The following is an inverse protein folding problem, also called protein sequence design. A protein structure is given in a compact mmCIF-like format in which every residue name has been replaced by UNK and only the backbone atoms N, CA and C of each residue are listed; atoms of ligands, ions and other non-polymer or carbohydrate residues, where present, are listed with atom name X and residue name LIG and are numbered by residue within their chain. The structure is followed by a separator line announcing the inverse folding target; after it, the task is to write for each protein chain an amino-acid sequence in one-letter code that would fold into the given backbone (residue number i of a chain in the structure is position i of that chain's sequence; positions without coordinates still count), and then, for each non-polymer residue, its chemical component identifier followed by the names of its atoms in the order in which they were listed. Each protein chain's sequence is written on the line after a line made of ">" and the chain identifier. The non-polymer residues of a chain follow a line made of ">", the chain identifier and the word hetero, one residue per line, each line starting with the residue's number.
data_IF_669036610502
#
_entry.id   IF_669036610502
#
_cell.length_a   1.000
_cell.length_b   1.000
_cell.length_c   1.000
_cell.angle_alpha   90.00
_cell.angle_beta   90.00
_cell.angle_gamma   90.00
#
_symmetry.space_group_name_H-M   'P 1'
#
loop_
_entity.id
_entity.type
_entity.pdbx_description
1 polymer ?
#
# COMPACT_ATOMS: atom_id res chain seq x y z
N UNK A 1 -8.25 -11.82 -7.74
CA UNK A 1 -7.66 -12.01 -6.60
C UNK A 1 -8.41 -11.50 -5.55
N UNK A 2 -8.89 -12.34 -4.57
CA UNK A 2 -9.95 -12.19 -3.69
C UNK A 2 -9.08 -11.82 -2.29
N UNK A 3 -8.07 -11.40 -2.14
CA UNK A 3 -7.51 -10.42 -0.75
C UNK A 3 -7.57 -9.24 -0.96
N UNK A 4 -7.89 -8.37 -2.28
CA UNK A 4 -8.28 -7.05 -1.88
C UNK A 4 -10.01 -7.34 -1.17
N UNK A 5 -10.89 -7.66 -1.76
CA UNK A 5 -11.81 -7.50 -1.12
C UNK A 5 -12.43 -7.10 -0.23
N UNK A 6 -11.49 -7.40 1.08
CA UNK A 6 -11.76 -6.55 2.32
C UNK A 6 -12.16 -5.64 2.66
N UNK A 7 -11.15 -4.54 1.53
CA UNK A 7 -10.61 -3.53 2.06
C UNK A 7 -12.00 -2.82 1.31
N UNK A 8 -12.58 -1.78 1.93
CA UNK A 8 -13.68 -0.98 1.37
C UNK A 8 -13.28 -0.06 -0.12
N UNK A 9 -14.38 -0.21 -0.75
CA UNK A 9 -13.90 0.72 -1.81
C UNK A 9 -13.30 2.26 -1.68
N UNK A 10 -13.23 2.47 -0.37
CA UNK A 10 -12.84 4.09 -0.15
C UNK A 10 -11.66 3.60 -0.40
N UNK A 11 -10.94 2.46 0.63
CA UNK A 11 -9.11 2.79 0.29
C UNK A 11 -8.89 2.11 -0.87
N UNK A 12 -9.59 0.92 -1.60
CA UNK A 12 -9.44 1.03 -3.43
C UNK A 12 -9.20 2.23 -4.21
N UNK A 13 -10.38 2.94 -4.10
CA UNK A 13 -10.45 4.20 -4.81
C UNK A 13 -9.08 5.10 -4.34
N UNK A 14 -8.63 5.32 -2.98
CA UNK A 14 -7.42 6.35 -3.13
C UNK A 14 -6.25 5.80 -3.14
N UNK A 15 -5.97 4.08 -3.33
CA UNK A 15 -4.87 3.99 -3.80
C UNK A 15 -4.55 4.25 -5.48
N UNK A 16 -6.05 3.64 -5.97
CA UNK A 16 -5.61 3.72 -7.76
C UNK A 16 -5.82 5.31 -8.20
N UNK A 17 -6.45 6.40 -7.70
CA UNK A 17 -6.02 8.06 -7.72
C UNK A 17 -4.37 8.18 -7.53
N UNK A 18 -3.24 7.78 -6.79
CA UNK A 18 -2.75 7.80 -6.77
C UNK A 18 -1.62 7.41 -7.54
N UNK A 19 -1.90 5.87 -8.40
CA UNK A 19 -1.48 5.05 -8.42
C UNK A 19 -1.85 5.01 -10.33
N UNK A 20 -2.34 6.00 -10.52
CA UNK A 20 -3.03 6.81 -11.70
C UNK A 20 -1.35 6.63 -12.62
N UNK A 21 -1.46 6.26 -13.70
CA UNK A 21 -0.75 6.44 -14.99
C UNK A 21 -0.40 7.25 -15.68
N UNK A 22 -1.30 8.19 -15.93
CA UNK A 22 -1.81 9.48 -16.42
C UNK A 22 -1.61 10.62 -15.14
N UNK A 23 -0.42 11.36 -15.30
CA UNK A 23 0.39 12.29 -13.75
C UNK A 23 -0.96 13.29 -14.11
N UNK A 24 -1.92 13.83 -15.04
CA UNK A 24 -3.12 14.87 -14.72
C UNK A 24 -3.68 14.27 -13.97
N UNK A 25 -4.03 12.75 -13.94
CA UNK A 25 -5.11 12.68 -13.16
C UNK A 25 -4.87 11.89 -12.16
N UNK A 26 -3.22 12.28 -11.92
CA UNK A 26 -2.91 11.32 -10.43
C UNK A 26 -3.35 12.58 -9.22
N UNK A 27 -3.82 12.04 -8.36
CA UNK A 27 -3.88 12.67 -6.81
C UNK A 27 -3.15 13.06 -6.76
N UNK A 28 -3.03 14.75 -6.49
CA UNK A 28 -1.78 15.99 -5.72
C UNK A 28 -1.53 15.32 -4.18
N UNK A 29 -0.92 15.66 -3.77
CA UNK A 29 -0.36 15.56 -2.07
C UNK A 29 -1.87 15.99 -1.23
N UNK A 30 -2.17 17.44 -2.06
CA UNK A 30 -3.44 18.15 -1.43
C UNK A 30 -4.83 17.46 -1.21
N UNK A 31 -4.84 16.80 -2.56
CA UNK A 31 -6.30 15.98 -2.82
C UNK A 31 -5.80 14.70 -1.81
N UNK A 32 -5.16 14.08 -2.22
CA UNK A 32 -5.17 13.20 -0.84
C UNK A 32 -4.95 12.96 0.41
N UNK A 33 -4.48 14.38 0.83
CA UNK A 33 -4.85 14.56 2.92
C UNK A 33 -6.60 14.60 3.05
N UNK A 34 -7.06 15.02 1.71
CA UNK A 34 -8.69 15.89 2.15
C UNK A 34 -9.53 14.15 2.15
N UNK A 35 -9.10 13.45 1.76
CA UNK A 35 -9.45 11.88 0.88
C UNK A 35 -10.30 11.42 2.18
N UNK A 36 -11.41 10.78 2.38
CA UNK A 36 -12.32 10.14 3.51
C UNK A 36 -11.69 9.12 4.26
N UNK A 37 -10.56 8.09 3.46
CA UNK A 37 -9.82 6.77 3.98
C UNK A 37 -8.77 7.66 4.79
N UNK A 38 -8.05 8.71 4.04
CA UNK A 38 -6.99 9.49 5.03
C UNK A 38 -7.37 10.11 5.89
N UNK A 39 -8.56 11.02 6.53
CA UNK A 39 -8.93 11.27 7.23
C UNK A 39 -9.55 10.72 8.43
N UNK A 40 -9.69 9.43 8.19
CA UNK A 40 -10.30 8.30 9.49
C UNK A 40 -11.26 8.19 9.06
N UNK A 41 -12.15 8.81 8.58
CA UNK A 41 -13.76 9.38 8.58
C UNK A 41 -14.06 7.96 7.50
N UNK A 42 -13.41 7.11 7.12
CA UNK A 42 -13.76 6.01 6.35
C UNK A 42 -12.97 4.57 6.58
N UNK A 43 -11.99 5.18 7.25
CA UNK A 43 -11.21 4.08 7.90
C UNK A 43 -11.46 2.79 8.71
N UNK A 44 -11.16 2.01 8.30
CA UNK A 44 -11.86 0.63 9.12
C UNK A 44 -10.68 0.30 9.94
N UNK A 45 -11.14 -0.14 11.89
CA UNK A 45 -10.13 -0.43 12.31
C UNK A 45 -10.06 -1.76 12.37
N UNK A 46 -10.70 -2.74 11.89
CA UNK A 46 -10.59 -4.02 11.57
C UNK A 46 -9.00 -4.57 11.72
N UNK A 47 -8.65 -5.85 11.96
CA UNK A 47 -7.28 -5.91 12.58
C UNK A 47 -7.13 -7.30 11.38
N UNK A 48 -6.47 -6.37 10.40
CA UNK A 48 -5.71 -7.09 9.22
C UNK A 48 -4.48 -8.52 9.45
N UNK A 49 -5.45 -9.58 9.77
CA UNK A 49 -4.05 -10.35 10.02
C UNK A 49 -3.41 -11.43 9.31
N UNK A 50 -3.61 -11.05 8.03
CA UNK A 50 -3.29 -11.67 6.79
C UNK A 50 -2.58 -10.92 6.34
N UNK A 51 -2.74 -9.48 6.51
CA UNK A 51 -1.87 -8.52 5.80
C UNK A 51 -0.67 -8.36 6.91
N UNK A 52 -0.55 -8.36 8.00
CA UNK A 52 0.78 -8.41 8.95
C UNK A 52 1.50 -9.57 8.32
N UNK A 53 1.21 -10.76 8.24
CA UNK A 53 1.30 -11.80 7.95
C UNK A 53 2.78 -11.76 6.35
N UNK A 54 1.46 -11.07 5.37
CA UNK A 54 2.44 -11.01 4.09
C UNK A 54 3.31 -9.70 4.42
N UNK A 55 3.06 -8.64 5.63
CA UNK A 55 4.17 -7.77 5.74
C UNK A 55 5.89 -8.20 5.92
N UNK A 56 5.11 -9.24 7.01
CA UNK A 56 6.52 -9.85 7.44
C UNK A 56 7.21 -10.58 6.53
N UNK A 57 6.87 -11.82 5.10
CA UNK A 57 7.18 -12.38 4.14
C UNK A 57 8.07 -11.12 3.16
N UNK A 58 7.46 -10.04 2.87
CA UNK A 58 7.89 -9.04 1.80
C UNK A 58 8.80 -8.15 2.18
N UNK A 59 9.16 -7.70 4.41
CA UNK A 59 10.19 -7.39 4.81
C UNK A 59 11.14 -8.14 4.87
N UNK A 60 11.00 -9.67 4.95
CA UNK A 60 11.87 -10.54 5.04
C UNK A 60 12.84 -10.55 2.88
N UNK A 61 12.32 -10.40 2.70
CA UNK A 61 12.90 -11.32 1.01
C UNK A 61 13.00 -9.72 1.00
N UNK A 62 12.74 -8.48 1.06
CA UNK A 62 13.41 -7.17 0.55
C UNK A 62 14.78 -7.01 1.56
N UNK A 63 15.03 -7.68 2.73
CA UNK A 63 16.06 -7.59 3.70
C UNK A 63 17.05 -8.21 2.95
N UNK A 64 16.93 -9.69 2.90
CA UNK A 64 17.53 -10.78 1.94
C UNK A 64 18.50 -9.83 0.51
N UNK A 65 17.18 -9.41 -0.19
CA UNK A 65 18.03 -8.97 -1.71
C UNK A 65 19.02 -8.29 -1.23
N UNK A 66 19.08 -7.20 0.01
CA UNK A 66 19.70 -6.09 -0.21
C UNK A 66 20.95 -6.52 0.47
N UNK A 67 21.16 -7.56 1.47
CA UNK A 67 22.21 -8.39 1.88
C UNK A 67 22.74 -9.41 0.40
N UNK A 68 22.12 -9.69 -0.57
CA UNK A 68 23.13 -10.30 -1.65
C UNK A 68 23.05 -9.29 -2.66
N UNK A 69 23.23 -8.32 -2.74
CA UNK A 69 23.64 -7.28 -3.36
C UNK A 69 24.99 -7.28 -3.19
N UNK A 70 25.72 -7.29 -1.70
CA UNK A 70 26.56 -6.77 -1.26
C UNK A 70 27.79 -8.27 -1.58
N UNK A 71 27.21 -9.43 -1.33
CA UNK A 71 28.23 -10.58 -2.03
C UNK A 71 28.35 -10.84 -3.20
N UNK A 72 27.75 -10.60 -4.12
CA UNK A 72 28.10 -10.38 -5.59
C UNK A 72 28.87 -9.29 -5.85
N UNK A 73 29.59 -8.43 -5.15
CA UNK A 73 30.56 -7.01 -5.88
C UNK A 73 31.86 -7.16 -4.94
N UNK A 74 31.96 -8.70 -4.69
CA UNK A 74 33.82 -8.37 -3.68
C UNK A 74 34.55 -9.64 -4.84
#
# INVERSE_FOLDING_TARGET
>A
MLWAARLLGCCKDFVKRLLSVDVYKRSTVRQALVHPWVRGIAAKHEYLEDTQRKMKEFNHRRKQSIHGSYEGDI
#
